data_IF_274723229034
#
_entry.id   IF_274723229034
#
_cell.length_a   1.000
_cell.length_b   1.000
_cell.length_c   1.000
_cell.angle_alpha   90.00
_cell.angle_beta   90.00
_cell.angle_gamma   90.00
#
_symmetry.space_group_name_H-M   'P 1'
#
loop_
_entity.id
_entity.type
_entity.pdbx_description
1 polymer ?
#
# COMPACT_ATOMS: atom_id res chain seq x y z
N UNK A 1 4.51 15.37 17.08
CA UNK A 1 3.50 15.24 16.35
C UNK A 1 2.43 14.72 17.70
N UNK A 2 1.44 15.01 18.49
CA UNK A 2 0.32 14.86 19.25
C UNK A 2 -0.36 13.60 18.67
N UNK A 3 -0.93 12.67 20.00
CA UNK A 3 -2.33 11.65 19.22
C UNK A 3 -3.05 12.36 18.76
N UNK A 4 -3.22 13.26 18.90
CA UNK A 4 -4.87 13.77 18.15
C UNK A 4 -4.66 14.22 16.92
N UNK A 5 -3.28 14.51 16.72
CA UNK A 5 -2.80 15.05 14.96
C UNK A 5 -2.62 13.49 14.30
N UNK A 6 -2.06 12.69 15.17
CA UNK A 6 -1.81 11.09 14.62
C UNK A 6 -3.58 10.53 14.15
N UNK A 7 -4.22 10.64 15.05
CA UNK A 7 -5.34 10.07 14.70
C UNK A 7 -6.26 10.88 13.42
N UNK A 8 -6.01 11.80 13.18
CA UNK A 8 -6.61 13.23 12.39
C UNK A 8 -6.12 12.73 10.79
N UNK A 9 -4.42 12.76 10.81
CA UNK A 9 -3.66 12.53 9.90
C UNK A 9 -4.02 11.07 9.37
N UNK A 10 -4.15 10.09 9.75
CA UNK A 10 -4.58 8.54 9.40
C UNK A 10 -5.74 8.72 9.29
N UNK A 11 -6.39 9.47 9.68
CA UNK A 11 -7.98 8.98 9.15
C UNK A 11 -8.49 9.97 7.67
N UNK A 12 -7.43 10.74 7.64
CA UNK A 12 -7.16 11.50 6.26
C UNK A 12 -6.83 10.37 5.40
N UNK A 13 -6.02 9.72 5.46
CA UNK A 13 -5.03 9.29 4.72
C UNK A 13 -5.69 7.76 3.96
N UNK A 14 -6.38 7.48 5.34
CA UNK A 14 -7.57 6.27 5.04
C UNK A 14 -8.70 6.57 4.19
N UNK A 15 -9.16 7.58 4.52
CA UNK A 15 -10.20 8.11 3.85
C UNK A 15 -9.71 8.74 1.74
N UNK A 16 -9.07 9.32 1.80
CA UNK A 16 -8.58 9.14 0.51
C UNK A 16 -7.87 7.98 -0.17
N UNK A 17 -7.15 7.30 0.36
CA UNK A 17 -6.66 5.90 -0.19
C UNK A 17 -8.43 5.30 -1.00
N UNK A 18 -9.63 4.89 0.17
CA UNK A 18 -10.68 4.50 -0.29
C UNK A 18 -11.09 5.20 -1.14
N UNK A 19 -11.22 6.69 -1.46
CA UNK A 19 -12.13 7.66 -2.61
C UNK A 19 -11.53 7.96 -3.31
N UNK A 20 -9.87 8.11 -3.17
CA UNK A 20 -9.23 9.15 -3.91
C UNK A 20 -9.99 10.66 -4.22
N UNK A 21 -10.71 11.07 -3.30
CA UNK A 21 -11.44 12.42 -3.55
C UNK A 21 -10.64 12.97 -2.01
N UNK A 22 -10.32 14.52 -2.41
CA UNK A 22 -10.09 15.59 -1.72
C UNK A 22 -11.23 15.42 -0.09
N UNK A 23 -10.82 15.24 1.22
CA UNK A 23 -11.00 14.88 2.74
C UNK A 23 -11.45 16.23 3.54
N UNK A 24 -12.71 16.62 3.61
CA UNK A 24 -13.34 17.42 4.48
C UNK A 24 -13.49 17.27 5.84
N UNK A 25 -13.03 18.30 6.73
CA UNK A 25 -13.55 17.90 8.19
C UNK A 25 -14.90 17.29 8.79
N UNK A 26 -16.00 18.17 7.92
CA UNK A 26 -17.18 17.36 8.19
C UNK A 26 -17.09 15.75 7.94
N UNK A 27 -16.53 15.21 6.99
CA UNK A 27 -16.46 13.95 6.30
C UNK A 27 -15.83 13.03 7.50
N UNK A 28 -14.42 13.68 7.87
CA UNK A 28 -14.14 12.74 8.68
C UNK A 28 -14.99 12.79 10.32
N UNK A 29 -15.52 13.68 11.04
CA UNK A 29 -16.46 13.93 12.28
C UNK A 29 -17.29 12.32 11.61
N UNK A 30 -17.92 12.39 10.39
CA UNK A 30 -18.97 11.45 10.18
C UNK A 30 -18.62 10.02 10.40
N UNK A 31 -17.83 9.83 9.26
CA UNK A 31 -17.24 8.44 8.93
C UNK A 31 -16.72 8.19 10.14
N UNK A 32 -15.81 8.97 10.27
CA UNK A 32 -14.22 8.17 11.67
C UNK A 32 -14.87 8.00 13.27
N UNK A 33 -16.12 8.76 13.61
CA UNK A 33 -16.46 8.62 14.73
C UNK A 33 -15.20 9.28 15.69
N UNK A 34 -14.76 10.49 15.08
CA UNK A 34 -13.78 11.19 15.91
C UNK A 34 -14.41 12.07 17.38
N UNK A 35 -13.95 11.88 18.42
CA UNK A 35 -14.53 12.92 19.30
C UNK A 35 -14.25 14.42 19.39
N UNK A 36 -13.79 14.58 18.19
CA UNK A 36 -13.69 16.25 18.27
C UNK A 36 -14.61 17.02 17.47
N UNK A 37 -14.55 17.93 17.96
CA UNK A 37 -15.80 19.17 17.28
C UNK A 37 -15.03 19.25 15.55
N UNK A 38 -15.98 19.54 14.58
CA UNK A 38 -15.70 20.23 13.16
C UNK A 38 -14.70 21.22 13.27
N UNK A 39 -14.51 22.04 14.04
CA UNK A 39 -13.56 23.34 14.27
C UNK A 39 -12.59 23.05 14.77
N UNK A 40 -12.45 21.62 15.68
CA UNK A 40 -11.10 21.27 16.31
C UNK A 40 -10.53 20.74 15.08
N UNK A 41 -11.36 19.73 14.44
CA UNK A 41 -10.68 18.77 13.05
C UNK A 41 -10.24 19.68 11.97
N UNK A 42 -11.12 20.88 12.01
CA UNK A 42 -10.43 22.45 11.07
C UNK A 42 -9.25 22.48 11.29
N UNK A 43 -8.96 22.93 12.57
CA UNK A 43 -7.80 23.42 12.64
C UNK A 43 -6.79 22.64 12.61
N UNK A 44 -6.58 21.79 13.35
CA UNK A 44 -5.80 20.02 13.31
C UNK A 44 -5.48 20.07 11.73
N UNK A 45 -6.52 19.82 10.47
CA UNK A 45 -5.93 19.68 9.43
C UNK A 45 -5.18 20.93 8.66
N UNK A 46 -5.31 22.67 9.28
CA UNK A 46 -4.88 23.17 8.92
C UNK A 46 -2.94 23.55 9.67
N UNK A 47 -3.47 22.98 10.50
CA UNK A 47 -1.71 22.86 11.62
C UNK A 47 -1.28 21.54 10.31
N UNK A 48 -1.76 20.78 9.68
CA UNK A 48 -1.13 19.42 9.23
C UNK A 48 -0.51 20.16 8.08
N UNK A 49 -1.31 20.71 7.06
CA UNK A 49 -1.11 21.36 5.89
C UNK A 49 -0.11 22.30 5.89
N UNK A 50 0.25 23.82 7.24
CA UNK A 50 1.25 24.19 7.34
C UNK A 50 2.80 23.27 7.75
N UNK A 51 2.96 22.11 8.57
CA UNK A 51 3.39 21.15 8.86
C UNK A 51 3.92 20.67 7.81
N UNK A 52 3.44 20.63 6.57
CA UNK A 52 3.91 19.79 5.11
C UNK A 52 3.18 18.41 5.04
N UNK A 53 2.39 18.16 5.79
CA UNK A 53 1.84 16.75 6.27
C UNK A 53 0.30 16.46 5.06
N UNK A 54 -0.14 17.79 4.69
CA UNK A 54 -1.29 17.58 4.05
C UNK A 54 -1.01 19.03 2.77
N UNK A 55 -1.67 18.60 1.73
CA UNK A 55 -1.54 19.71 0.89
C UNK A 55 -2.77 20.16 0.80
N UNK A 56 -3.57 21.38 0.26
CA UNK A 56 -4.81 22.01 0.02
C UNK A 56 -4.74 22.04 -1.59
N UNK A 57 -6.63 21.73 -1.65
CA UNK A 57 -6.45 21.44 -3.49
C UNK A 57 -7.52 23.24 -3.36
N UNK A 58 -7.24 23.04 -5.20
CA UNK A 58 -7.64 24.77 -5.63
C UNK A 58 -9.14 24.60 -5.17
N UNK A 59 -10.03 24.00 -4.82
CA UNK A 59 -11.76 23.80 -5.41
C UNK A 59 -12.44 23.75 -4.36
N UNK A 60 -12.04 23.16 -3.08
CA UNK A 60 -12.66 22.73 -1.86
C UNK A 60 -11.86 23.41 -0.87
N UNK A 61 -12.29 23.00 0.46
CA UNK A 61 -11.38 23.30 1.43
C UNK A 61 -11.48 22.09 2.42
N UNK A 62 -11.62 20.57 1.00
CA UNK A 62 -10.42 19.50 1.53
C UNK A 62 -8.94 19.12 1.32
N UNK A 63 -9.07 18.20 2.03
CA UNK A 63 -7.06 18.20 2.16
C UNK A 63 -6.57 16.99 1.37
N UNK A 64 -5.72 16.89 1.26
CA UNK A 64 -4.93 15.76 0.62
C UNK A 64 -4.15 15.29 0.60
N UNK A 65 -3.36 13.89 1.10
CA UNK A 65 -2.11 13.39 1.58
C UNK A 65 -0.93 14.13 0.84
N UNK A 66 -0.26 14.58 1.62
CA UNK A 66 1.13 15.13 0.76
C UNK A 66 2.16 13.39 0.82
N UNK A 67 3.63 13.85 0.05
CA UNK A 67 4.70 12.86 0.15
C UNK A 67 4.92 12.78 1.09
N UNK A 68 5.20 13.73 2.33
CA UNK A 68 5.77 13.63 3.77
C UNK A 68 4.55 13.02 4.53
N UNK A 69 3.43 13.50 4.30
CA UNK A 69 1.89 12.67 5.34
C UNK A 69 2.14 11.31 4.69
N UNK A 70 2.07 10.46 3.40
CA UNK A 70 2.11 9.04 3.21
C UNK A 70 3.04 8.75 3.67
N UNK A 71 4.48 9.27 3.65
CA UNK A 71 6.18 8.62 4.26
C UNK A 71 5.93 8.50 5.84
N UNK A 72 4.80 9.50 6.61
CA UNK A 72 4.59 9.43 8.14
C UNK A 72 3.75 7.96 8.51
N UNK A 73 2.76 8.29 6.94
CA UNK A 73 1.59 7.60 7.66
C UNK A 73 2.22 5.61 7.77
N UNK A 74 3.04 5.75 6.39
CA UNK A 74 3.74 4.20 6.44
C UNK A 74 4.62 3.52 7.40
N UNK A 75 5.53 4.83 7.96
CA UNK A 75 6.96 4.57 9.01
C UNK A 75 5.70 4.30 10.80
N UNK A 76 4.55 5.38 10.73
CA UNK A 76 4.40 5.56 12.12
C UNK A 76 2.87 4.83 12.23
N UNK A 77 2.10 5.39 11.34
CA UNK A 77 1.17 5.02 11.80
C UNK A 77 0.21 3.79 11.75
N UNK A 78 0.54 3.39 10.27
CA UNK A 78 0.01 1.80 9.56
C UNK A 78 0.51 0.78 10.51
N UNK A 79 -0.36 0.17 11.28
CA UNK A 79 -0.44 -1.24 12.07
C UNK A 79 0.00 -2.05 11.35
N UNK A 80 1.36 -2.66 11.16
CA UNK A 80 1.40 -4.17 10.54
C UNK A 80 0.26 -5.27 11.16
N UNK A 81 -0.78 -5.47 10.46
CA UNK A 81 -1.52 -6.56 10.71
C UNK A 81 -0.58 -7.72 10.76
N UNK A 82 -0.37 -8.52 11.71
CA UNK A 82 0.53 -9.88 11.61
C UNK A 82 -0.55 -11.06 10.90
N UNK A 83 0.26 -11.13 9.73
CA UNK A 83 -0.13 -12.51 9.07
C UNK A 83 -0.23 -13.91 9.26
N UNK A 84 -1.37 -14.36 9.73
CA UNK A 84 -1.95 -15.59 10.74
C UNK A 84 -0.65 -16.97 9.56
N UNK A 85 -0.10 -17.69 10.18
CA UNK A 85 0.76 -18.62 10.06
C UNK A 85 -0.16 -19.65 8.79
N UNK A 86 -0.95 -19.75 8.66
CA UNK A 86 -2.19 -20.17 7.60
C UNK A 86 -2.37 -19.38 6.41
N UNK A 87 -2.45 -18.17 6.57
CA UNK A 87 -2.13 -17.07 5.00
C UNK A 87 -0.75 -17.03 4.94
N UNK A 88 0.20 -17.22 5.87
CA UNK A 88 1.63 -17.40 4.59
C UNK A 88 2.01 -18.94 4.09
N UNK A 89 1.25 -19.38 4.81
CA UNK A 89 1.26 -21.04 3.74
C UNK A 89 1.05 -21.45 2.71
N UNK A 90 -0.09 -20.53 2.59
CA UNK A 90 -0.78 -20.00 1.49
C UNK A 90 -0.68 -19.42 0.09
N UNK A 91 0.43 -18.09 0.86
CA UNK A 91 0.92 -17.53 0.22
C UNK A 91 2.38 -18.13 -0.45
N UNK A 92 2.93 -18.74 0.45
CA UNK A 92 4.10 -19.66 -0.10
C UNK A 92 3.59 -20.61 -1.14
N UNK A 93 2.56 -21.23 -0.94
CA UNK A 93 1.80 -22.27 -1.74
C UNK A 93 1.59 -22.07 -2.84
N UNK A 94 0.99 -20.78 -3.39
CA UNK A 94 0.68 -20.26 -4.58
C UNK A 94 1.71 -19.63 -5.14
N UNK A 95 2.68 -19.07 -4.38
CA UNK A 95 3.83 -18.37 -5.28
C UNK A 95 4.40 -19.70 -5.68
N UNK A 96 4.84 -20.34 -5.43
CA UNK A 96 5.69 -22.09 -5.66
C UNK A 96 5.51 -22.76 -6.76
N UNK A 97 3.92 -22.35 -6.62
CA UNK A 97 3.15 -23.24 -8.04
C UNK A 97 3.73 -22.52 -9.27
N UNK A 98 3.80 -21.03 -9.05
CA UNK A 98 3.86 -20.52 -10.19
C UNK A 98 4.81 -20.29 -10.60
N UNK A 99 6.11 -20.52 -9.81
CA UNK A 99 7.31 -20.70 -10.02
C UNK A 99 7.77 -21.99 -10.52
N UNK A 100 6.81 -23.11 -10.27
CA UNK A 100 7.60 -24.30 -10.71
C UNK A 100 6.55 -24.01 -12.43
N UNK A 101 5.49 -23.54 -12.61
CA UNK A 101 5.06 -23.33 -14.27
C UNK A 101 5.91 -22.87 -14.86
N UNK A 102 6.59 -21.67 -14.43
CA UNK A 102 7.88 -20.50 -14.66
C UNK A 102 8.63 -22.00 -15.34
N UNK A 103 9.51 -22.55 -14.60
CA UNK A 103 10.40 -23.87 -14.64
C UNK A 103 9.72 -25.28 -15.61
N UNK A 104 8.73 -24.95 -15.63
CA UNK A 104 8.43 -25.85 -16.76
C UNK A 104 8.01 -25.92 -17.79
N UNK A 105 7.78 -24.26 -17.97
CA UNK A 105 7.85 -23.59 -19.33
C UNK A 105 9.06 -23.64 -19.99
N UNK A 106 10.11 -23.16 -18.98
CA UNK A 106 11.40 -23.19 -19.29
C UNK A 106 11.75 -24.19 -20.14
N UNK A 107 11.70 -25.02 -19.53
CA UNK A 107 12.03 -26.83 -19.65
C UNK A 107 11.63 -27.40 -21.24
N UNK A 108 10.38 -27.21 -21.67
CA UNK A 108 9.42 -27.25 -22.91
C UNK A 108 9.83 -26.35 -23.77
N UNK A 109 10.38 -25.02 -23.58
CA UNK A 109 10.95 -24.02 -24.75
C UNK A 109 12.39 -24.45 -25.14
N UNK A 110 13.06 -25.05 -23.79
CA UNK A 110 14.31 -25.09 -24.02
C UNK A 110 14.50 -26.64 -25.03
N UNK A 111 13.61 -27.99 -24.81
CA UNK A 111 13.52 -28.92 -25.39
C UNK A 111 13.51 -28.85 -26.83
N UNK A 112 12.46 -28.13 -26.75
CA UNK A 112 11.80 -27.93 -28.17
C UNK A 112 12.65 -26.78 -29.51
N UNK A 113 13.37 -25.85 -28.88
CA UNK A 113 13.74 -25.47 -29.11
C UNK A 113 15.59 -25.77 -29.82
N UNK A 114 15.86 -27.02 -29.01
CA UNK A 114 17.13 -27.57 -29.10
C UNK A 114 16.85 -29.03 -30.44
N UNK A 115 15.34 -29.31 -30.61
CA UNK A 115 14.80 -30.34 -31.33
C UNK A 115 14.70 -29.75 -32.73
N UNK A 116 14.50 -28.08 -32.63
CA UNK A 116 14.12 -27.57 -34.25
C UNK A 116 15.11 -27.71 -34.60
N UNK A 117 16.17 -27.30 -33.88
CA UNK A 117 17.33 -26.07 -33.97
C UNK A 117 18.66 -26.91 -34.36
N UNK A 118 18.57 -28.16 -33.52
CA UNK A 118 19.55 -29.66 -33.40
C UNK A 118 21.19 -28.78 -32.92
N UNK A 119 20.74 -27.69 -32.17
CA UNK A 119 22.02 -27.19 -31.22
C UNK A 119 21.07 -27.41 -29.82
N UNK A 120 22.35 -27.04 -28.81
CA UNK A 120 22.06 -27.59 -27.55
C UNK A 120 21.67 -25.80 -27.35
N UNK A 121 20.48 -26.03 -26.29
CA UNK A 121 19.72 -24.80 -25.67
C UNK A 121 19.71 -24.61 -24.02
N UNK A 122 19.91 -23.57 -23.61
CA UNK A 122 20.23 -23.51 -22.08
C UNK A 122 19.56 -22.38 -21.83
N UNK A 123 18.38 -22.43 -20.69
CA UNK A 123 17.69 -21.77 -20.50
C UNK A 123 17.89 -21.27 -18.89
N UNK A 124 18.35 -20.65 -18.30
CA UNK A 124 18.54 -19.91 -16.91
C UNK A 124 17.05 -19.24 -16.00
N UNK A 125 16.59 -19.74 -15.44
CA UNK A 125 15.37 -19.38 -14.78
C UNK A 125 15.89 -18.32 -13.42
N UNK A 126 14.74 -17.93 -12.84
CA UNK A 126 14.63 -17.31 -11.34
C UNK A 126 15.46 -18.50 -10.07
N UNK A 127 16.31 -18.12 -9.57
CA UNK A 127 16.46 -19.12 -8.50
C UNK A 127 15.48 -18.79 -7.48
N UNK A 128 14.78 -20.17 -6.83
CA UNK A 128 14.40 -20.37 -5.48
C UNK A 128 14.96 -20.79 -4.99
N UNK A 129 14.82 -20.20 -3.58
CA UNK A 129 15.69 -20.47 -2.27
C UNK A 129 14.64 -21.39 -1.51
N UNK A 130 14.78 -22.90 -1.28
CA UNK A 130 13.79 -23.33 -0.27
C UNK A 130 15.00 -23.32 0.70
N UNK A 131 13.54 -22.27 1.50
CA UNK A 131 13.50 -22.39 3.01
C UNK A 131 12.89 -23.64 3.58
#
# INVERSE_FOLDING_TARGET
MNDRKKKILQAVIDEYINTAEPVSSGALVEKYGLDYSSATVRNELADLEKSGYLDKTHTSSGRVPSEKGYRFYVDELIKEDDISLEEMKYIQSKLSTKVNEIEDLAKIATSTLSEITHYTTVAIGPKTEQQ
#
